data_IF_632850114372
#
_entry.id   IF_632850114372
#
_cell.length_a   1.000
_cell.length_b   1.000
_cell.length_c   1.000
_cell.angle_alpha   90.00
_cell.angle_beta   90.00
_cell.angle_gamma   90.00
#
_symmetry.space_group_name_H-M   'P 1'
#
loop_
_entity.id
_entity.type
_entity.pdbx_description
1 polymer ?
#
# COMPACT_ATOMS: atom_id res chain seq x y z
N UNK A 1 -5.01 33.62 12.79
CA UNK A 1 -3.96 32.02 12.15
C UNK A 1 -4.63 30.57 13.02
N UNK A 2 -5.18 29.93 11.57
CA UNK A 2 -5.88 28.87 11.99
C UNK A 2 -4.83 27.68 13.27
N UNK A 3 -4.89 27.27 13.96
CA UNK A 3 -3.91 26.42 14.72
C UNK A 3 -4.62 25.04 13.97
N UNK A 4 -3.30 24.46 13.08
CA UNK A 4 -3.43 22.91 12.63
C UNK A 4 -3.08 21.82 13.62
N UNK A 5 -4.49 21.27 13.43
CA UNK A 5 -5.11 20.12 14.59
C UNK A 5 -3.61 19.26 14.14
N UNK A 6 -2.59 19.22 14.93
CA UNK A 6 -1.85 17.55 15.34
C UNK A 6 -2.55 16.79 15.03
N UNK A 7 -2.86 16.19 13.98
CA UNK A 7 -3.87 14.87 14.45
C UNK A 7 -2.84 13.81 14.43
N UNK A 8 -2.49 13.37 16.14
CA UNK A 8 -1.81 12.28 16.52
C UNK A 8 -1.76 11.12 15.67
N UNK A 9 -2.89 10.49 14.90
CA UNK A 9 -3.01 9.73 14.21
C UNK A 9 -2.79 10.07 13.07
N UNK A 10 -2.12 9.22 12.01
CA UNK A 10 -2.00 9.20 10.28
C UNK A 10 -3.53 9.32 10.09
N UNK A 11 -4.04 10.43 8.96
CA UNK A 11 -4.75 10.59 8.45
C UNK A 11 -4.77 9.59 7.34
N UNK A 12 -6.45 9.22 7.12
CA UNK A 12 -7.13 8.35 6.11
C UNK A 12 -6.32 8.71 4.61
N UNK A 13 -6.77 9.63 4.45
CA UNK A 13 -6.31 10.81 3.45
C UNK A 13 -4.86 11.42 3.58
N UNK A 14 -4.12 10.80 2.47
CA UNK A 14 -2.48 11.72 2.85
C UNK A 14 -2.43 12.77 1.62
N UNK A 15 -1.63 13.93 1.65
CA UNK A 15 -1.11 14.95 0.63
C UNK A 15 0.17 13.76 -0.05
N UNK A 16 0.31 14.02 -1.24
CA UNK A 16 1.62 13.70 -1.71
C UNK A 16 2.86 13.86 -1.41
N UNK A 17 3.09 14.35 -0.72
CA UNK A 17 4.29 14.99 0.25
C UNK A 17 4.23 14.06 1.42
N UNK A 18 3.00 13.33 2.19
CA UNK A 18 3.13 12.61 3.87
C UNK A 18 2.98 11.35 3.14
N UNK A 19 2.53 10.93 1.69
CA UNK A 19 2.11 9.36 0.96
C UNK A 19 3.81 9.27 0.62
N UNK A 20 4.24 9.60 0.21
CA UNK A 20 5.97 9.79 -0.62
C UNK A 20 6.65 9.01 0.74
N UNK A 21 6.38 10.20 2.04
CA UNK A 21 7.02 9.95 2.93
C UNK A 21 6.93 8.69 3.96
N UNK A 22 5.26 8.63 4.11
CA UNK A 22 5.05 6.78 4.27
C UNK A 22 5.33 5.94 3.83
N UNK A 23 5.92 6.11 2.13
CA UNK A 23 6.17 4.80 1.33
C UNK A 23 8.14 4.54 1.62
N UNK A 24 8.34 5.97 2.19
CA UNK A 24 9.95 5.99 2.03
C UNK A 24 10.14 6.41 0.80
N UNK A 25 9.59 7.19 -0.14
CA UNK A 25 10.17 7.07 -1.44
C UNK A 25 10.28 8.76 -1.74
N UNK A 26 10.67 9.16 -2.79
CA UNK A 26 10.79 11.00 -3.46
C UNK A 26 9.08 10.68 -3.94
N UNK A 27 9.27 11.97 -3.87
CA UNK A 27 7.66 12.59 -4.46
C UNK A 27 7.43 12.31 -6.04
N UNK A 28 8.62 11.76 -6.66
CA UNK A 28 8.63 12.09 -7.90
C UNK A 28 8.23 10.41 -8.48
N UNK A 29 8.98 9.86 -7.62
CA UNK A 29 8.70 8.16 -7.45
C UNK A 29 7.34 7.98 -7.48
N UNK A 30 6.41 8.54 -6.31
CA UNK A 30 5.53 8.37 -5.89
C UNK A 30 4.68 8.88 -7.26
N UNK A 31 4.87 9.77 -7.91
CA UNK A 31 4.09 9.74 -9.31
C UNK A 31 4.13 8.96 -10.11
N UNK A 32 5.19 8.69 -10.11
CA UNK A 32 5.25 7.30 -11.63
C UNK A 32 4.68 5.89 -11.11
N UNK A 33 4.43 5.83 -10.09
CA UNK A 33 3.50 4.86 -9.62
C UNK A 33 2.15 4.15 -10.22
N UNK A 34 1.87 5.94 -10.50
CA UNK A 34 0.50 6.19 -10.65
C UNK A 34 -0.79 5.24 -10.12
N UNK A 35 0.00 5.11 -9.05
CA UNK A 35 -1.73 4.26 -7.79
C UNK A 35 -2.54 5.58 -7.83
N UNK A 36 -3.90 4.83 -7.20
CA UNK A 36 -5.35 5.56 -7.04
C UNK A 36 -5.43 6.51 -6.46
N UNK A 37 -5.70 8.11 -7.40
CA UNK A 37 -5.70 9.12 -6.44
C UNK A 37 -7.20 9.35 -5.93
N UNK A 38 -7.72 9.68 -4.90
CA UNK A 38 -8.71 10.53 -4.38
C UNK A 38 -8.97 11.98 -4.50
N UNK A 39 -9.89 12.44 -5.44
CA UNK A 39 -10.31 13.85 -5.35
C UNK A 39 -11.11 14.63 -4.36
N UNK A 40 -10.71 15.08 -3.93
CA UNK A 40 -11.72 15.87 -2.39
C UNK A 40 -11.02 17.50 -3.50
N UNK A 41 -12.14 17.54 -3.95
CA UNK A 41 -12.22 19.62 -4.46
C UNK A 41 -11.07 19.58 -5.49
N UNK A 42 -10.00 20.88 -4.96
CA UNK A 42 -8.83 20.90 -5.84
C UNK A 42 -7.80 19.80 -5.54
N UNK A 43 -7.98 19.03 -4.64
CA UNK A 43 -6.88 18.58 -4.40
C UNK A 43 -6.83 17.12 -4.34
N UNK A 44 -5.59 16.17 -4.83
CA UNK A 44 -5.46 14.71 -5.14
C UNK A 44 -4.85 14.40 -3.74
N UNK A 45 -5.47 12.99 -2.92
CA UNK A 45 -5.34 12.57 -1.70
C UNK A 45 -4.69 11.19 -2.41
N UNK A 46 -3.92 10.42 -1.50
CA UNK A 46 -3.64 8.85 -1.71
C UNK A 46 -4.38 8.45 0.02
N UNK A 47 -5.01 6.94 -0.01
CA UNK A 47 -5.43 6.70 0.67
C UNK A 47 -4.70 5.50 0.92
N UNK A 48 -4.22 5.57 2.91
CA UNK A 48 -3.33 4.77 3.08
C UNK A 48 -3.64 3.71 3.17
N UNK A 49 -5.11 3.23 3.03
CA UNK A 49 -5.07 1.47 2.66
C UNK A 49 -4.48 1.21 1.13
N UNK A 50 -4.71 1.85 0.29
CA UNK A 50 -3.85 1.73 -1.13
C UNK A 50 -2.51 1.75 -0.83
N UNK A 51 -1.85 2.31 -0.21
CA UNK A 51 -0.39 3.04 0.03
C UNK A 51 -0.35 1.32 0.84
N UNK A 52 -0.65 0.73 1.72
CA UNK A 52 -0.78 -0.58 2.70
C UNK A 52 -0.43 -1.93 1.32
N UNK A 53 -1.67 -1.74 1.05
CA UNK A 53 -1.57 -2.79 -0.36
C UNK A 53 -0.65 -2.70 -1.25
N UNK A 54 -0.27 -1.71 -1.46
CA UNK A 54 1.13 -1.10 -2.88
C UNK A 54 2.55 -2.30 -1.78
N UNK A 55 2.63 -1.87 -0.72
CA UNK A 55 3.80 -1.94 0.27
C UNK A 55 3.61 -3.60 -0.23
N UNK A 56 2.89 -4.24 0.58
CA UNK A 56 2.18 -5.32 0.54
C UNK A 56 2.63 -6.29 -0.48
N UNK A 57 2.51 -5.78 -1.94
CA UNK A 57 2.43 -6.32 -3.20
C UNK A 57 3.50 -6.28 -3.44
N UNK A 58 4.86 -5.82 -3.19
CA UNK A 58 6.06 -5.95 -3.43
C UNK A 58 6.63 -7.57 -3.60
N UNK A 59 7.61 -7.25 -4.15
CA UNK A 59 8.25 -8.54 -4.25
C UNK A 59 9.86 -8.30 -3.26
N UNK A 60 9.78 -9.56 -1.93
CA UNK A 60 10.73 -9.72 -0.97
C UNK A 60 12.01 -10.18 -1.89
N UNK A 61 12.94 -9.47 -1.65
CA UNK A 61 14.06 -10.38 -2.18
C UNK A 61 14.14 -11.76 -1.35
N UNK A 62 14.70 -12.23 -2.17
CA UNK A 62 14.56 -13.92 -1.83
C UNK A 62 13.21 -14.72 -1.50
N UNK A 63 12.16 -13.94 -1.89
CA UNK A 63 10.48 -14.55 -2.08
C UNK A 63 10.25 -15.18 -3.43
N UNK A 64 11.00 -16.29 -3.84
CA UNK A 64 10.59 -16.52 -5.26
C UNK A 64 9.22 -17.60 -4.56
N UNK A 65 8.29 -16.72 -4.95
CA UNK A 65 6.73 -17.13 -5.53
C UNK A 65 6.43 -18.58 -4.65
N UNK A 66 6.23 -17.80 -3.67
CA UNK A 66 5.98 -19.23 -2.60
C UNK A 66 3.80 -19.22 -2.71
N UNK A 67 3.39 -18.55 -3.79
CA UNK A 67 2.23 -18.57 -4.12
C UNK A 67 1.30 -19.63 -4.14
N UNK A 68 1.58 -20.54 -4.39
CA UNK A 68 1.42 -22.40 -4.93
C UNK A 68 1.06 -23.05 -3.82
N UNK A 69 1.85 -22.96 -2.74
CA UNK A 69 1.99 -24.21 -2.07
C UNK A 69 1.53 -24.34 -0.83
N UNK A 70 0.46 -23.58 -0.53
CA UNK A 70 -0.43 -23.28 1.16
C UNK A 70 -1.59 -23.90 1.14
N UNK A 71 -1.76 -23.87 -0.14
CA UNK A 71 -3.56 -24.39 -0.24
C UNK A 71 -3.73 -25.65 0.39
N UNK A 72 -4.90 -26.01 1.03
CA UNK A 72 -4.75 -27.02 1.85
C UNK A 72 -5.21 -27.71 0.78
N UNK A 73 -5.77 -28.23 -0.71
CA UNK A 73 -5.86 -28.95 -1.22
C UNK A 73 -4.33 -29.03 -2.17
N UNK A 74 -3.46 -28.31 -1.91
CA UNK A 74 -1.48 -29.29 -1.76
C UNK A 74 -1.52 -30.18 -1.27
N UNK A 75 -1.73 -30.14 0.31
CA UNK A 75 -1.57 -30.89 1.06
C UNK A 75 -1.72 -31.94 1.63
N UNK A 76 -2.88 -32.14 1.05
CA UNK A 76 -3.98 -33.29 2.07
C UNK A 76 -5.01 -33.92 0.67
N UNK A 77 -4.50 -32.97 -0.49
CA UNK A 77 -5.49 -33.68 -1.24
C UNK A 77 -4.96 -35.50 -2.18
N UNK A 78 -4.76 -35.92 -1.24
CA UNK A 78 -4.19 -37.84 -1.92
C UNK A 78 -5.85 -38.24 -1.05
N UNK A 79 -6.64 -38.69 -1.69
CA UNK A 79 -7.44 -40.12 -1.49
C UNK A 79 -6.66 -41.14 -1.80
N UNK A 80 -7.18 -41.53 -0.38
CA UNK A 80 -6.51 -43.43 -0.18
C UNK A 80 -7.45 -44.30 -1.72
N UNK A 81 -6.92 -45.04 -2.09
CA UNK A 81 -7.30 -46.28 -3.31
C UNK A 81 -6.93 -47.20 -2.46
#
# INVERSE_FOLDING_TARGET
MMARHDITFAPRLLATPVAAAYLGVSESTLRTLDLPRRILGGKRLYDRHTLDEYADSLTVEGQHEQSGMNTCRGKFGRRAS
#
